data_IF_671197907820
#
_entry.id   IF_671197907820
#
_cell.length_a   1.000
_cell.length_b   1.000
_cell.length_c   1.000
_cell.angle_alpha   90.00
_cell.angle_beta   90.00
_cell.angle_gamma   90.00
#
_symmetry.space_group_name_H-M   'P 1'
#
loop_
_entity.id
_entity.type
_entity.pdbx_description
1 polymer ?
#
# COMPACT_ATOMS: atom_id res chain seq x y z
N UNK A 1 13.09 28.48 67.53
CA UNK A 1 12.03 27.84 67.17
C UNK A 1 11.74 28.74 66.25
N UNK A 2 12.31 28.00 64.89
CA UNK A 2 12.27 28.09 63.21
C UNK A 2 11.55 27.39 62.51
N UNK A 3 9.98 28.34 61.80
CA UNK A 3 9.71 27.64 60.87
C UNK A 3 9.94 27.53 59.71
N UNK A 4 10.81 26.38 59.04
CA UNK A 4 10.75 25.80 58.04
C UNK A 4 9.34 25.73 56.76
N UNK A 5 10.01 26.45 55.88
CA UNK A 5 8.54 26.64 55.02
C UNK A 5 9.35 26.30 53.74
N UNK A 6 8.91 24.93 53.18
CA UNK A 6 9.20 24.23 52.34
C UNK A 6 8.47 24.67 50.60
N UNK A 7 9.19 25.48 50.07
CA UNK A 7 9.10 25.81 48.51
C UNK A 7 8.52 24.59 47.82
N UNK A 8 7.33 24.50 47.48
CA UNK A 8 6.77 23.54 46.23
C UNK A 8 6.85 24.63 44.92
N UNK A 9 7.80 24.12 44.39
CA UNK A 9 7.83 24.55 43.05
C UNK A 9 6.86 23.76 41.90
N UNK A 10 6.09 24.62 41.95
CA UNK A 10 5.03 24.11 40.85
C UNK A 10 5.11 24.06 39.15
N UNK A 11 6.07 23.43 38.91
CA UNK A 11 5.94 23.04 37.85
C UNK A 11 5.38 23.42 36.69
N UNK A 12 4.82 24.10 35.95
CA UNK A 12 4.10 24.67 34.45
C UNK A 12 4.14 23.21 33.45
N UNK A 13 2.61 22.38 34.21
CA UNK A 13 2.25 21.44 33.05
C UNK A 13 2.41 22.35 31.79
N UNK A 14 2.95 22.81 30.90
CA UNK A 14 2.94 23.63 29.66
C UNK A 14 2.07 22.54 28.24
N UNK A 15 0.81 22.75 28.31
CA UNK A 15 -0.37 22.17 27.71
C UNK A 15 0.43 21.99 26.07
N UNK A 16 0.75 21.59 25.36
CA UNK A 16 0.22 21.57 24.08
C UNK A 16 -1.25 21.42 23.67
N UNK A 17 -1.41 22.48 23.35
CA UNK A 17 -2.89 22.73 22.70
C UNK A 17 -1.84 22.48 21.01
N UNK A 18 -2.09 21.19 20.51
CA UNK A 18 -2.17 21.52 19.03
C UNK A 18 -3.47 22.50 18.28
N UNK A 19 -2.88 23.51 18.03
CA UNK A 19 -3.56 24.50 17.27
C UNK A 19 -3.40 23.93 15.64
N UNK A 20 -4.57 23.55 15.27
CA UNK A 20 -4.60 22.97 13.98
C UNK A 20 -4.66 24.11 13.32
N UNK A 21 -3.95 24.76 12.30
CA UNK A 21 -4.20 25.85 12.01
C UNK A 21 -5.12 24.93 10.56
N UNK A 22 -5.97 25.44 10.04
CA UNK A 22 -6.72 25.30 8.64
C UNK A 22 -5.77 26.16 8.04
N UNK A 23 -5.08 26.13 7.69
CA UNK A 23 -4.50 26.65 6.04
C UNK A 23 -4.95 26.31 4.99
N UNK A 24 -6.10 27.10 4.37
CA UNK A 24 -6.83 27.19 3.40
C UNK A 24 -5.54 25.97 1.95
N UNK A 25 -6.06 24.55 1.49
CA UNK A 25 -5.19 24.13 0.51
C UNK A 25 -5.80 25.29 -0.85
N UNK A 26 -4.56 26.00 -0.63
CA UNK A 26 -3.81 26.80 -2.41
C UNK A 26 -3.76 25.93 -3.04
N UNK A 27 -4.66 25.23 -4.10
CA UNK A 27 -4.17 24.54 -5.01
C UNK A 27 -3.66 25.91 -5.99
N UNK A 28 -2.60 25.83 -6.12
CA UNK A 28 -0.93 26.70 -7.01
C UNK A 28 0.20 26.22 -6.50
N UNK A 29 1.00 25.90 -7.58
CA UNK A 29 2.31 25.02 -8.04
C UNK A 29 2.99 24.66 -6.64
N UNK A 30 2.23 23.45 -6.46
CA UNK A 30 2.81 22.33 -5.25
C UNK A 30 3.61 21.80 -6.45
N UNK A 31 4.92 22.21 -5.82
CA UNK A 31 6.55 21.06 -6.43
C UNK A 31 6.24 19.82 -6.37
N UNK A 32 5.64 18.85 -7.10
CA UNK A 32 5.44 17.52 -6.53
C UNK A 32 6.98 17.00 -7.35
N UNK A 33 6.73 15.80 -6.91
CA UNK A 33 8.32 15.03 -7.47
C UNK A 33 9.66 15.63 -6.34
N UNK A 34 10.39 14.58 -6.80
CA UNK A 34 12.05 14.88 -6.01
C UNK A 34 12.94 15.01 -6.92
N UNK A 35 13.92 16.22 -6.73
CA UNK A 35 15.30 16.24 -7.26
C UNK A 35 16.31 15.33 -7.13
N UNK A 36 16.91 14.36 -7.88
CA UNK A 36 17.82 13.74 -8.13
C UNK A 36 18.67 13.80 -8.74
N UNK A 37 19.82 14.48 -8.76
CA UNK A 37 21.03 14.51 -9.03
C UNK A 37 20.50 15.70 -10.46
N UNK A 38 20.09 16.60 -10.09
CA UNK A 38 19.26 17.38 -10.47
C UNK A 38 18.46 17.61 -11.82
N UNK A 39 17.67 15.92 -11.76
CA UNK A 39 16.47 15.71 -12.26
C UNK A 39 15.33 16.11 -11.71
N UNK A 40 13.98 16.30 -11.96
CA UNK A 40 12.59 16.00 -11.34
C UNK A 40 12.35 15.15 -11.69
N UNK A 41 11.61 14.38 -11.27
CA UNK A 41 11.50 12.73 -10.67
C UNK A 41 9.82 12.68 -11.03
N UNK A 42 8.49 12.67 -11.21
CA UNK A 42 7.46 12.87 -10.68
C UNK A 42 7.15 11.32 -9.80
N UNK A 43 6.57 11.28 -8.59
CA UNK A 43 6.81 9.76 -7.34
C UNK A 43 5.03 9.89 -7.56
N UNK A 44 5.15 8.21 -7.76
CA UNK A 44 3.93 7.94 -7.32
C UNK A 44 3.90 6.80 -7.05
N UNK A 45 3.29 6.86 -6.02
CA UNK A 45 2.79 5.52 -4.80
C UNK A 45 2.14 4.83 -4.72
N UNK A 46 2.12 3.21 -5.43
CA UNK A 46 0.76 2.83 -5.79
C UNK A 46 0.05 1.75 -4.76
N UNK A 47 0.78 2.52 -3.51
CA UNK A 47 0.13 1.28 -2.35
C UNK A 47 -0.03 2.09 -1.07
N UNK A 48 -1.48 2.66 -1.34
CA UNK A 48 -2.22 3.83 -0.16
C UNK A 48 -3.50 2.79 0.51
N UNK A 49 -3.69 2.81 1.72
CA UNK A 49 -4.94 2.40 2.19
C UNK A 49 -5.72 3.29 2.51
N UNK A 50 -7.30 3.13 2.23
CA UNK A 50 -8.25 3.93 2.41
C UNK A 50 -8.84 3.10 3.78
N UNK A 51 -10.07 4.03 4.77
CA UNK A 51 -10.93 3.64 5.57
C UNK A 51 -11.36 4.54 6.43
N UNK A 52 -11.82 4.14 7.81
CA UNK A 52 -12.83 4.37 8.85
C UNK A 52 -12.06 3.56 10.33
N UNK A 53 -11.99 4.29 11.16
CA UNK A 53 -11.54 3.43 12.16
C UNK A 53 -12.71 2.76 12.80
N UNK A 54 -13.99 2.91 12.09
CA UNK A 54 -15.25 2.14 12.73
C UNK A 54 -15.42 0.84 11.66
N UNK A 55 -14.73 0.76 10.82
CA UNK A 55 -14.48 -0.11 9.78
C UNK A 55 -13.53 -0.92 10.29
N UNK A 56 -12.37 -0.82 10.72
CA UNK A 56 -11.09 -1.75 11.52
C UNK A 56 -11.80 -2.75 11.96
N UNK A 57 -11.22 -4.02 12.06
CA UNK A 57 -11.60 -5.06 12.97
C UNK A 57 -11.15 -4.63 14.16
N UNK A 58 -11.63 -5.44 15.57
CA UNK A 58 -10.93 -4.92 17.38
C UNK A 58 -9.31 -5.05 17.38
N UNK A 59 -8.98 -6.68 17.06
CA UNK A 59 -8.00 -7.07 16.88
C UNK A 59 -6.74 -6.16 16.16
N UNK A 60 -7.27 -5.65 15.33
CA UNK A 60 -6.31 -4.79 14.39
C UNK A 60 -6.02 -3.56 15.04
N UNK A 61 -7.18 -2.91 15.57
CA UNK A 61 -7.24 -1.65 16.78
C UNK A 61 -6.41 -1.67 17.81
N UNK A 62 -6.33 -2.97 18.33
CA UNK A 62 -5.26 -3.20 19.58
C UNK A 62 -4.30 -3.32 19.20
N UNK A 63 -3.50 -3.92 17.82
CA UNK A 63 -2.13 -4.21 17.73
C UNK A 63 -2.20 -2.68 17.50
N UNK A 64 -2.30 -1.82 16.81
CA UNK A 64 -1.77 -0.39 16.71
C UNK A 64 -2.07 0.67 17.74
N UNK A 65 -2.84 0.06 18.61
CA UNK A 65 -3.17 0.89 19.87
C UNK A 65 -2.20 0.56 21.08
N UNK A 66 -1.29 -1.30 21.12
CA UNK A 66 -0.14 -1.03 21.74
C UNK A 66 1.10 -0.67 21.37
N UNK A 67 1.04 0.15 20.45
CA UNK A 67 1.98 0.81 19.65
C UNK A 67 2.63 2.04 20.58
N UNK A 68 1.21 2.50 21.24
CA UNK A 68 1.48 3.92 21.86
C UNK A 68 1.41 3.94 23.51
N UNK A 69 1.61 4.46 24.11
CA UNK A 69 1.69 4.13 25.98
C UNK A 69 0.15 4.21 26.39
N UNK A 70 -0.17 3.36 27.01
CA UNK A 70 -1.98 2.88 27.71
C UNK A 70 -2.41 4.25 27.87
N UNK A 71 -2.14 5.62 28.02
CA UNK A 71 -2.68 6.94 28.50
C UNK A 71 -3.25 7.54 27.25
N UNK A 72 -2.63 7.23 26.51
CA UNK A 72 -1.88 7.71 24.79
C UNK A 72 -3.51 6.89 23.81
N UNK A 73 -3.72 5.85 24.07
CA UNK A 73 -4.67 4.72 23.48
C UNK A 73 -5.44 5.61 22.37
N UNK A 74 -6.55 6.17 23.04
CA UNK A 74 -7.90 6.89 22.84
C UNK A 74 -6.98 8.00 21.69
N UNK A 75 -5.88 8.50 21.38
CA UNK A 75 -5.42 9.29 20.33
C UNK A 75 -4.94 8.24 19.06
N UNK A 76 -5.46 6.93 18.81
CA UNK A 76 -5.06 6.41 17.66
C UNK A 76 -5.97 6.00 16.99
N UNK A 77 -7.91 6.35 17.43
CA UNK A 77 -8.58 6.82 16.95
C UNK A 77 -9.03 7.61 15.69
N UNK A 78 -8.15 8.52 15.83
CA UNK A 78 -7.63 10.37 15.58
C UNK A 78 -6.66 10.06 14.37
N UNK A 79 -5.11 9.61 15.22
CA UNK A 79 -4.63 9.07 14.30
C UNK A 79 -4.13 8.23 12.96
N UNK A 80 -4.50 7.22 13.17
CA UNK A 80 -5.05 6.52 12.04
C UNK A 80 -6.48 6.63 11.62
N UNK A 81 -7.56 6.50 12.08
CA UNK A 81 -8.43 7.00 11.37
C UNK A 81 -8.77 8.50 10.12
N UNK A 82 -7.85 9.44 10.80
CA UNK A 82 -8.09 10.87 10.18
C UNK A 82 -7.41 10.85 9.18
N UNK A 83 -5.68 9.32 9.25
CA UNK A 83 -4.98 9.43 8.13
C UNK A 83 -5.51 8.67 7.02
N UNK A 84 -6.56 7.49 7.12
CA UNK A 84 -7.21 7.28 5.84
C UNK A 84 -7.89 7.56 5.18
N UNK A 85 -8.43 9.19 5.58
CA UNK A 85 -9.46 9.74 4.68
C UNK A 85 -8.72 10.25 3.51
N UNK A 86 -9.53 10.43 1.98
CA UNK A 86 -8.89 11.72 1.53
C UNK A 86 -7.65 12.28 1.21
N UNK A 87 -8.33 13.80 2.63
CA UNK A 87 -7.06 14.69 2.79
C UNK A 87 -6.03 13.97 3.74
N UNK A 88 -6.47 13.15 4.68
CA UNK A 88 -5.63 12.30 5.44
C UNK A 88 -4.19 11.91 4.73
N UNK A 89 -4.07 11.13 3.58
CA UNK A 89 -3.74 10.56 2.55
C UNK A 89 -2.99 11.38 1.81
N UNK A 90 -3.60 12.56 1.01
CA UNK A 90 -3.33 13.93 0.41
C UNK A 90 -2.30 14.41 0.79
N UNK A 91 -2.42 14.93 2.31
CA UNK A 91 -1.46 15.75 3.17
C UNK A 91 -0.13 14.82 3.40
N UNK A 92 -0.09 13.54 3.38
CA UNK A 92 0.73 12.54 3.35
C UNK A 92 1.77 12.59 2.02
N UNK A 93 0.72 12.72 0.69
CA UNK A 93 1.58 12.93 -0.28
C UNK A 93 2.08 13.95 -0.06
N UNK A 94 1.37 14.76 0.06
CA UNK A 94 1.57 16.60 -0.21
C UNK A 94 3.47 16.45 0.52
N UNK A 95 3.48 16.28 2.12
CA UNK A 95 4.52 16.26 2.47
C UNK A 95 5.36 15.33 2.34
N UNK A 96 5.41 14.24 1.14
CA UNK A 96 6.23 13.52 0.87
C UNK A 96 6.85 14.02 -0.91
N UNK A 97 5.85 15.07 -1.12
CA UNK A 97 5.94 15.48 -3.11
C UNK A 97 5.47 14.49 -3.87
N UNK A 98 4.81 13.30 -3.23
CA UNK A 98 3.85 12.10 -4.12
C UNK A 98 2.78 13.29 -4.85
N UNK A 99 3.04 12.85 -6.07
CA UNK A 99 1.94 13.82 -7.18
C UNK A 99 1.08 12.95 -7.44
N UNK A 100 0.92 11.39 -7.89
CA UNK A 100 -0.57 10.27 -7.48
C UNK A 100 -0.24 9.38 -6.73
N UNK A 101 -1.29 8.91 -6.25
CA UNK A 101 -1.56 7.90 -4.94
C UNK A 101 -2.48 6.48 -5.56
N UNK A 102 -2.35 5.37 -5.82
CA UNK A 102 -3.04 4.88 -5.90
C UNK A 102 -3.87 3.76 -4.56
N UNK A 103 -4.84 4.27 -4.11
CA UNK A 103 -5.51 3.85 -3.37
C UNK A 103 -6.12 2.67 -2.97
N UNK A 104 -6.54 1.58 -2.15
CA UNK A 104 -7.01 -0.02 -2.32
C UNK A 104 -8.19 0.28 -1.39
N UNK A 105 -9.38 -0.29 -2.44
CA UNK A 105 -10.61 -0.71 -1.43
C UNK A 105 -9.92 -2.44 -0.69
N UNK A 106 -10.63 -2.54 0.46
CA UNK A 106 -10.14 -3.71 1.02
C UNK A 106 -11.69 -4.55 1.55
N UNK A 107 -11.83 -5.70 1.34
CA UNK A 107 -12.59 -6.56 1.93
C UNK A 107 -11.99 -7.65 2.71
N UNK A 108 -11.67 -7.54 3.99
CA UNK A 108 -11.09 -8.52 5.14
C UNK A 108 -11.67 -8.58 6.28
N UNK A 109 -12.78 -8.74 6.34
CA UNK A 109 -13.54 -8.45 7.31
C UNK A 109 -12.82 -9.23 8.79
N UNK A 110 -12.35 -10.52 8.65
CA UNK A 110 -11.53 -11.01 10.29
C UNK A 110 -10.32 -10.42 10.50
N UNK A 111 -9.65 -10.03 9.65
CA UNK A 111 -8.53 -9.40 9.64
C UNK A 111 -7.89 -7.88 10.26
N UNK A 112 -8.31 -7.04 8.60
CA UNK A 112 -8.22 -5.49 9.17
C UNK A 112 -9.46 -5.12 9.31
N UNK A 113 -10.77 -5.05 8.52
CA UNK A 113 -11.86 -4.42 8.78
C UNK A 113 -11.87 -4.29 6.60
N UNK A 114 -13.07 -3.48 6.64
CA UNK A 114 -13.81 -3.10 5.32
C UNK A 114 -13.67 -1.60 5.36
N UNK A 115 -13.25 -1.71 3.81
CA UNK A 115 -12.83 0.01 2.73
C UNK A 115 -13.99 -0.89 1.49
N UNK A 116 -15.14 -0.27 1.67
CA UNK A 116 -15.65 -0.73 -0.10
C UNK A 116 -14.93 -0.02 -0.92
N UNK A 117 -15.57 -0.66 -1.93
CA UNK A 117 -15.44 -0.09 -3.86
C UNK A 117 -16.55 1.42 -3.26
N UNK A 118 -17.32 1.35 -2.93
CA UNK A 118 -18.11 2.71 -3.07
C UNK A 118 -17.59 3.22 -2.09
N UNK A 119 -17.16 3.01 -0.94
CA UNK A 119 -16.49 3.85 0.14
C UNK A 119 -15.33 4.30 -0.64
N UNK A 120 -14.36 3.89 -1.24
CA UNK A 120 -12.81 4.08 -1.78
C UNK A 120 -13.67 4.81 -3.01
N UNK A 121 -14.65 4.82 -4.10
CA UNK A 121 -15.39 5.72 -4.74
C UNK A 121 -15.49 7.10 -4.49
N UNK A 122 -16.24 7.35 -3.31
CA UNK A 122 -16.30 8.40 -2.57
C UNK A 122 -15.23 8.96 -2.23
N UNK A 123 -13.72 8.41 -1.78
CA UNK A 123 -12.69 9.11 -1.30
C UNK A 123 -11.83 9.75 -2.19
N UNK A 124 -12.14 9.41 -3.54
CA UNK A 124 -11.10 9.77 -4.58
C UNK A 124 -11.92 10.26 -5.45
N UNK A 125 -13.14 10.55 -5.89
CA UNK A 125 -14.13 11.15 -6.44
C UNK A 125 -13.66 13.13 -6.88
N UNK A 126 -13.23 13.23 -5.46
CA UNK A 126 -12.82 14.68 -5.74
C UNK A 126 -11.54 14.91 -5.52
N UNK A 127 -10.48 13.96 -6.16
CA UNK A 127 -9.13 13.91 -6.38
C UNK A 127 -8.99 13.34 -7.35
N UNK A 128 -9.38 13.03 -8.83
CA UNK A 128 -9.27 12.40 -9.52
C UNK A 128 -7.89 12.03 -10.45
N UNK A 129 -7.41 13.40 -10.05
CA UNK A 129 -5.90 14.22 -10.72
C UNK A 129 -4.83 13.42 -9.81
N UNK A 130 -5.36 13.35 -8.50
CA UNK A 130 -4.50 12.82 -7.52
C UNK A 130 -4.27 11.08 -6.76
N UNK A 131 -5.75 10.74 -6.84
CA UNK A 131 -5.67 9.49 -6.50
C UNK A 131 -7.08 8.37 -7.59
N UNK A 132 -5.85 7.47 -7.36
CA UNK A 132 -6.80 6.20 -8.45
C UNK A 132 -7.21 5.03 -7.88
N UNK A 133 -8.01 4.81 -7.53
CA UNK A 133 -8.88 3.60 -7.34
C UNK A 133 -8.35 2.24 -7.54
N UNK A 134 -8.12 1.17 -6.82
CA UNK A 134 -7.91 -0.05 -6.89
C UNK A 134 -9.64 -0.93 -6.16
N UNK A 135 -10.17 -1.34 -7.22
CA UNK A 135 -11.21 -2.07 -6.88
C UNK A 135 -10.84 -3.86 -5.85
N UNK A 136 -11.67 -4.19 -4.82
CA UNK A 136 -11.39 -5.82 -4.48
C UNK A 136 -12.87 -5.96 -4.25
N UNK A 137 -12.88 -7.19 -4.45
CA UNK A 137 -14.00 -8.19 -3.66
C UNK A 137 -14.06 -9.04 -2.65
N UNK A 138 -15.11 -9.36 -1.97
CA UNK A 138 -15.50 -9.73 -1.07
C UNK A 138 -15.23 -11.40 -1.22
N UNK A 139 -14.76 -12.18 -0.33
CA UNK A 139 -14.85 -13.33 -0.94
C UNK A 139 -15.47 -14.68 0.28
N UNK A 140 -15.46 -13.88 1.70
CA UNK A 140 -16.14 -14.77 2.70
C UNK A 140 -17.82 -15.44 2.51
N UNK A 141 -18.25 -14.83 1.33
CA UNK A 141 -19.50 -15.52 0.77
C UNK A 141 -19.81 -16.01 -0.69
N UNK A 142 -18.54 -16.06 -1.12
CA UNK A 142 -18.10 -16.06 -2.92
C UNK A 142 -19.44 -17.63 -2.87
N UNK A 143 -18.95 -18.51 -2.46
CA UNK A 143 -20.35 -19.43 -2.43
C UNK A 143 -21.72 -19.32 -2.76
N UNK A 144 -22.07 -18.02 -2.26
CA UNK A 144 -23.42 -17.41 -2.73
C UNK A 144 -23.76 -16.27 -3.04
N UNK A 145 -22.69 -15.79 -2.93
CA UNK A 145 -22.68 -14.14 -4.11
C UNK A 145 -21.76 -13.55 -5.37
N UNK A 146 -20.94 -14.51 -5.19
CA UNK A 146 -20.05 -14.75 -6.32
C UNK A 146 -20.07 -14.18 -7.53
N UNK A 147 -21.18 -14.81 -8.29
CA UNK A 147 -21.81 -14.09 -9.90
C UNK A 147 -21.82 -12.34 -9.31
N UNK A 148 -22.79 -12.27 -8.27
CA UNK A 148 -22.90 -10.49 -8.36
C UNK A 148 -22.04 -9.99 -7.23
N UNK A 149 -20.94 -10.37 -6.76
CA UNK A 149 -19.36 -9.69 -6.87
C UNK A 149 -18.94 -9.11 -8.20
N UNK A 150 -18.79 -10.35 -9.08
CA UNK A 150 -18.21 -10.16 -10.49
C UNK A 150 -19.04 -8.76 -11.18
N UNK A 151 -20.33 -8.77 -10.87
CA UNK A 151 -20.88 -7.59 -11.77
C UNK A 151 -20.69 -6.49 -11.20
N UNK A 152 -20.20 -6.37 -9.58
CA UNK A 152 -20.28 -5.24 -9.08
C UNK A 152 -18.83 -5.19 -9.59
N UNK A 153 -17.76 -5.67 -9.17
CA UNK A 153 -16.38 -5.33 -9.99
C UNK A 153 -16.28 -4.54 -10.99
N UNK A 154 -17.29 -5.89 -12.29
CA UNK A 154 -16.96 -4.78 -13.40
C UNK A 154 -17.82 -4.15 -13.44
N UNK A 155 -19.02 -3.39 -12.97
CA UNK A 155 -19.70 -1.90 -12.99
C UNK A 155 -18.56 -0.68 -11.98
N UNK A 156 -17.88 -1.34 -10.99
CA UNK A 156 -16.92 -0.07 -10.37
C UNK A 156 -15.74 0.13 -11.27
N UNK A 157 -14.96 -0.87 -12.17
CA UNK A 157 -13.81 -0.36 -12.82
C UNK A 157 -14.38 -0.19 -14.22
N UNK A 158 -15.71 0.28 -14.59
CA UNK A 158 -15.92 1.06 -15.36
C UNK A 158 -15.73 2.34 -15.21
N UNK A 159 -15.49 3.05 -14.04
CA UNK A 159 -15.29 4.33 -13.51
C UNK A 159 -13.86 4.52 -13.82
N UNK A 160 -13.21 5.66 -14.44
CA UNK A 160 -12.34 6.37 -15.14
C UNK A 160 -11.14 5.87 -14.16
N UNK A 161 -11.27 6.49 -12.45
CA UNK A 161 -10.63 6.55 -11.69
C UNK A 161 -10.22 5.35 -10.88
N UNK A 162 -11.18 4.48 -11.40
CA UNK A 162 -10.35 2.79 -10.88
C UNK A 162 -9.77 1.59 -11.99
N UNK A 163 -8.65 2.06 -11.63
CA UNK A 163 -7.45 1.75 -12.54
C UNK A 163 -6.97 0.23 -12.36
N UNK A 164 -7.32 -0.36 -11.41
CA UNK A 164 -6.48 -1.99 -11.06
C UNK A 164 -7.77 -2.63 -9.91
N UNK A 165 -7.03 -3.35 -9.75
CA UNK A 165 -7.71 -4.68 -8.83
C UNK A 165 -7.11 -5.30 -7.53
N UNK A 166 -7.36 -4.90 -6.14
CA UNK A 166 -6.27 -5.36 -5.49
C UNK A 166 -7.01 -6.82 -4.47
N UNK A 167 -6.42 -7.71 -4.55
CA UNK A 167 -6.25 -9.04 -3.86
C UNK A 167 -5.42 -9.04 -2.68
N UNK A 168 -6.53 -9.81 -1.54
CA UNK A 168 -5.24 -9.68 -0.13
C UNK A 168 -5.36 -11.33 0.02
N UNK A 169 -4.90 -11.95 -0.77
CA UNK A 169 -5.13 -13.35 -0.55
C UNK A 169 -4.56 -13.81 0.93
N UNK A 170 -3.94 -13.90 1.84
CA UNK A 170 -3.87 -14.19 2.90
C UNK A 170 -4.84 -13.70 3.96
N UNK A 171 -5.48 -12.30 3.90
CA UNK A 171 -6.21 -12.12 4.23
C UNK A 171 -7.75 -12.24 4.38
N UNK A 172 -8.12 -12.58 2.83
CA UNK A 172 -9.10 -12.81 2.33
C UNK A 172 -9.35 -14.04 2.48
N UNK A 173 -8.50 -15.01 2.62
CA UNK A 173 -8.57 -16.87 2.77
C UNK A 173 -8.60 -17.58 1.86
N UNK A 174 -8.11 -16.74 0.42
CA UNK A 174 -8.41 -16.97 -0.85
C UNK A 174 -7.24 -17.76 -0.96
N UNK A 175 -6.68 -18.99 -1.60
CA UNK A 175 -5.95 -19.58 -2.25
C UNK A 175 -5.49 -18.72 -3.52
N UNK A 176 -4.40 -19.01 -3.56
CA UNK A 176 -3.62 -18.31 -5.22
C UNK A 176 -4.19 -19.30 -6.39
N UNK A 177 -4.10 -20.19 -5.99
CA UNK A 177 -4.59 -21.42 -7.27
C UNK A 177 -6.10 -22.03 -7.32
N UNK A 178 -7.16 -21.00 -6.40
CA UNK A 178 -8.44 -21.36 -6.21
C UNK A 178 -8.97 -21.05 -7.69
N UNK A 179 -9.85 -22.12 -8.65
CA UNK A 179 -10.33 -21.74 -9.79
C UNK A 179 -11.46 -20.71 -9.52
N UNK A 180 -12.41 -20.75 -8.34
CA UNK A 180 -13.29 -19.94 -7.94
C UNK A 180 -12.96 -18.59 -8.17
N UNK A 181 -12.82 -18.12 -8.27
CA UNK A 181 -11.70 -16.57 -8.78
C UNK A 181 -11.09 -16.13 -10.18
N UNK A 182 -11.70 -17.10 -10.95
CA UNK A 182 -10.97 -17.28 -12.19
C UNK A 182 -11.61 -16.33 -12.90
N UNK A 183 -12.94 -15.61 -12.77
CA UNK A 183 -13.71 -14.14 -13.16
C UNK A 183 -13.37 -13.70 -12.67
N UNK A 184 -12.68 -12.93 -11.83
CA UNK A 184 -11.74 -11.79 -11.62
C UNK A 184 -10.74 -11.47 -12.50
N UNK A 185 -9.82 -12.51 -12.62
CA UNK A 185 -8.76 -11.85 -13.65
C UNK A 185 -9.05 -12.26 -15.14
N UNK A 186 -10.16 -12.68 -15.64
CA UNK A 186 -10.91 -12.48 -16.45
C UNK A 186 -11.73 -11.17 -17.12
N UNK A 187 -12.18 -10.80 -16.14
CA UNK A 187 -12.63 -9.66 -15.87
C UNK A 187 -11.72 -8.51 -15.69
N UNK A 188 -10.37 -8.77 -15.42
CA UNK A 188 -9.13 -7.84 -15.23
C UNK A 188 -8.34 -7.64 -16.68
N UNK A 189 -8.37 -8.74 -17.16
CA UNK A 189 -7.67 -9.36 -18.34
C UNK A 189 -8.56 -8.88 -19.69
N UNK A 190 -9.36 -8.44 -19.66
CA UNK A 190 -10.97 -8.08 -20.41
C UNK A 190 -10.76 -6.81 -20.08
N UNK A 191 -10.58 -6.06 -19.28
CA UNK A 191 -10.85 -4.36 -19.27
C UNK A 191 -9.47 -4.00 -18.69
N UNK A 192 -8.47 -4.18 -19.05
CA UNK A 192 -7.07 -4.25 -18.93
C UNK A 192 -6.92 -3.35 -17.70
N UNK A 193 -7.44 -4.11 -16.55
CA UNK A 193 -6.96 -3.45 -15.31
C UNK A 193 -6.10 -4.57 -14.51
N UNK A 194 -4.65 -3.66 -14.22
CA UNK A 194 -3.86 -4.84 -13.45
C UNK A 194 -4.59 -4.99 -11.94
N UNK A 195 -3.74 -6.49 -11.66
CA UNK A 195 -4.25 -7.36 -10.55
C UNK A 195 -3.08 -6.87 -9.43
N UNK A 196 -3.35 -6.22 -8.32
CA UNK A 196 -2.25 -6.14 -7.35
C UNK A 196 -2.61 -7.45 -6.06
N UNK A 197 -1.89 -8.39 -6.18
CA UNK A 197 -1.69 -9.73 -5.52
C UNK A 197 -0.93 -9.38 -4.20
N UNK A 198 -1.34 -9.57 -3.03
CA UNK A 198 -0.65 -9.62 -1.61
C UNK A 198 0.01 -10.81 -1.50
N UNK A 199 1.34 -10.68 -1.57
CA UNK A 199 2.35 -11.65 -1.13
C UNK A 199 3.25 -11.65 -0.13
N UNK A 200 3.66 -12.88 0.19
CA UNK A 200 4.26 -12.84 1.65
C UNK A 200 3.27 -12.83 2.79
N UNK A 201 4.20 -12.63 3.92
CA UNK A 201 3.36 -12.75 5.68
C UNK A 201 2.67 -11.13 5.74
N UNK A 202 1.96 -11.21 5.79
CA UNK A 202 1.12 -10.16 7.19
C UNK A 202 1.13 -10.24 8.28
N UNK A 203 1.16 -9.41 9.21
CA UNK A 203 2.10 -9.73 10.56
C UNK A 203 -0.34 -9.24 11.31
N UNK A 204 -0.73 -9.06 10.42
CA UNK A 204 -2.19 -8.72 10.99
C UNK A 204 -2.84 -10.28 11.75
N UNK A 205 -3.36 -9.92 12.79
CA UNK A 205 -4.38 -10.85 13.79
C UNK A 205 -4.69 -12.12 12.07
N UNK A 206 -5.16 -13.12 12.45
CA UNK A 206 -6.23 -13.50 11.68
C UNK A 206 -5.64 -14.11 10.21
N UNK A 207 -4.45 -14.02 9.50
CA UNK A 207 -4.33 -13.90 8.37
C UNK A 207 -3.81 -15.79 8.30
N UNK A 208 -4.01 -15.77 7.41
CA UNK A 208 -3.34 -17.27 6.58
C UNK A 208 -1.78 -17.03 6.52
N UNK A 209 -1.05 -18.14 7.21
CA UNK A 209 0.47 -18.26 6.57
C UNK A 209 0.90 -19.06 6.02
N UNK A 210 -0.06 -20.51 5.68
CA UNK A 210 0.32 -21.21 5.12
C UNK A 210 0.64 -21.16 3.67
N UNK A 211 1.29 -21.75 2.82
CA UNK A 211 2.25 -21.42 1.40
C UNK A 211 1.56 -20.94 0.19
N UNK A 212 0.34 -21.47 0.33
CA UNK A 212 -0.68 -21.34 -1.00
C UNK A 212 -1.47 -20.09 -0.99
N UNK A 213 -1.10 -19.26 0.08
CA UNK A 213 -2.11 -18.15 0.81
C UNK A 213 -0.67 -16.91 0.46
N UNK A 214 0.49 -17.13 0.81
CA UNK A 214 1.55 -16.52 0.98
C UNK A 214 3.00 -16.17 0.15
N UNK A 215 3.35 -17.58 -0.63
CA UNK A 215 4.23 -17.98 -1.63
C UNK A 215 3.74 -18.08 -3.25
N UNK A 216 4.23 -16.92 -3.56
CA UNK A 216 3.44 -16.40 -5.08
C UNK A 216 3.97 -17.70 -5.91
N UNK A 217 4.58 -18.78 -5.80
CA UNK A 217 5.01 -19.84 -6.92
C UNK A 217 3.39 -20.57 -6.89
N UNK A 218 2.78 -20.72 -6.08
CA UNK A 218 0.70 -20.74 -5.94
C UNK A 218 -0.05 -20.70 -7.35
N UNK A 219 0.55 -19.01 -7.14
CA UNK A 219 0.23 -18.36 -8.70
C UNK A 219 0.12 -18.56 -10.16
N UNK A 220 1.40 -19.26 -10.19
CA UNK A 220 2.05 -19.60 -11.50
C UNK A 220 0.59 -20.09 -12.38
N UNK A 221 -0.21 -21.24 -12.12
CA UNK A 221 -1.08 -21.74 -13.10
C UNK A 221 -2.29 -20.66 -13.22
N UNK A 222 -2.56 -19.61 -11.86
CA UNK A 222 -3.43 -18.69 -12.40
C UNK A 222 -2.93 -17.71 -13.15
N UNK A 223 -1.62 -17.50 -13.58
CA UNK A 223 -0.80 -16.61 -14.36
C UNK A 223 -0.99 -17.16 -15.96
N UNK A 224 -1.05 -18.57 -16.06
CA UNK A 224 -1.02 -19.34 -17.33
C UNK A 224 -2.53 -19.44 -17.58
N UNK A 225 -3.13 -19.07 -17.21
CA UNK A 225 -4.77 -19.49 -17.11
C UNK A 225 -5.16 -17.84 -17.67
N UNK A 226 -4.31 -16.93 -17.33
CA UNK A 226 -4.73 -15.71 -17.77
C UNK A 226 -4.12 -14.47 -18.16
N UNK A 227 -3.37 -14.94 -19.34
CA UNK A 227 -2.18 -14.67 -19.72
C UNK A 227 -2.50 -13.11 -20.24
N UNK A 228 -4.03 -12.32 -20.33
CA UNK A 228 -4.00 -11.33 -20.70
C UNK A 228 -4.06 -10.71 -19.13
N UNK A 229 -3.82 -10.89 -18.63
CA UNK A 229 -4.25 -10.17 -16.99
C UNK A 229 -2.66 -9.65 -16.81
N UNK A 230 -2.72 -8.44 -16.13
CA UNK A 230 -1.33 -7.80 -15.50
C UNK A 230 -1.46 -8.43 -13.82
N UNK A 231 -0.19 -9.02 -13.69
CA UNK A 231 0.09 -9.21 -12.36
C UNK A 231 0.33 -8.56 -11.33
N UNK A 232 0.75 -8.10 -10.58
CA UNK A 232 1.96 -6.96 -9.28
C UNK A 232 1.87 -7.82 -7.89
N UNK A 233 2.74 -8.36 -7.80
CA UNK A 233 3.19 -9.39 -6.65
C UNK A 233 3.81 -8.17 -5.84
N UNK A 234 2.62 -8.35 -5.03
CA UNK A 234 2.76 -6.77 -3.72
C UNK A 234 2.94 -7.52 -2.57
N UNK A 235 4.51 -6.63 -1.85
CA UNK A 235 5.74 -6.92 -1.31
C UNK A 235 6.58 -7.87 -1.27
N UNK A 236 6.07 -8.27 -2.44
CA UNK A 236 7.74 -9.11 -3.22
C UNK A 236 8.12 -10.56 -2.36
N UNK A 237 6.62 -10.83 -2.21
CA UNK A 237 7.16 -11.68 -1.12
C UNK A 237 8.36 -11.93 0.07
N UNK A 238 7.39 -10.56 0.99
CA UNK A 238 8.29 -10.40 1.99
C UNK A 238 7.66 -10.45 3.38
N UNK A 239 8.31 -11.65 4.42
CA UNK A 239 7.73 -12.21 5.76
C UNK A 239 7.98 -10.52 6.43
N UNK A 240 7.22 -11.04 6.96
CA UNK A 240 6.63 -9.48 8.10
C UNK A 240 7.33 -10.05 9.41
N UNK A 241 7.26 -11.18 9.67
CA UNK A 241 7.68 -12.00 10.71
C UNK A 241 9.08 -12.32 11.32
N UNK A 242 9.36 -12.93 10.08
CA UNK A 242 11.41 -12.93 10.06
C UNK A 242 12.05 -11.52 9.23
N UNK A 243 11.72 -10.77 8.97
CA UNK A 243 11.71 -9.33 8.52
C UNK A 243 12.83 -10.34 7.30
N UNK A 244 12.61 -10.72 6.36
CA UNK A 244 13.27 -11.36 5.13
C UNK A 244 12.37 -11.55 3.75
N UNK A 245 13.13 -11.82 3.06
CA UNK A 245 13.04 -11.73 1.38
C UNK A 245 12.72 -13.32 1.04
N UNK A 246 12.04 -13.92 2.00
CA UNK A 246 11.32 -15.67 1.99
C UNK A 246 10.94 -16.06 0.98
N UNK A 247 10.08 -15.45 0.08
CA UNK A 247 9.24 -15.86 -0.98
C UNK A 247 10.00 -14.61 -2.18
N UNK A 248 11.16 -13.95 -2.16
CA UNK A 248 11.35 -13.23 -3.34
C UNK A 248 12.28 -13.96 -4.51
N UNK A 249 12.43 -15.17 -4.10
CA UNK A 249 12.82 -15.84 -5.35
C UNK A 249 11.31 -16.81 -6.17
N UNK A 250 10.74 -16.87 -5.43
CA UNK A 250 9.53 -17.14 -6.39
C UNK A 250 9.19 -15.92 -7.05
N UNK A 251 8.73 -14.97 -6.84
CA UNK A 251 8.14 -13.69 -7.22
C UNK A 251 9.20 -13.30 -8.47
N UNK A 252 10.78 -13.66 -8.12
CA UNK A 252 11.86 -13.33 -9.27
C UNK A 252 11.90 -14.11 -10.73
N UNK A 253 11.30 -15.72 -10.42
CA UNK A 253 11.14 -16.52 -11.21
C UNK A 253 9.52 -16.37 -11.92
N UNK A 254 8.67 -16.02 -11.53
CA UNK A 254 7.77 -15.24 -12.09
C UNK A 254 7.54 -14.14 -12.86
N UNK A 255 9.01 -13.10 -12.72
CA UNK A 255 8.91 -11.96 -13.30
C UNK A 255 9.86 -12.15 -14.79
N UNK A 256 10.69 -13.39 -14.24
CA UNK A 256 11.47 -13.56 -15.70
C UNK A 256 10.30 -14.42 -16.37
N UNK A 257 10.02 -15.40 -15.76
CA UNK A 257 9.33 -16.08 -16.85
C UNK A 257 7.77 -15.75 -17.88
N UNK A 258 7.35 -14.29 -17.15
CA UNK A 258 6.12 -14.15 -17.70
C UNK A 258 5.91 -12.33 -17.57
N UNK A 259 6.37 -12.12 -18.87
CA UNK A 259 5.94 -10.55 -19.16
C UNK A 259 4.87 -9.97 -18.83
N UNK A 260 3.84 -10.51 -18.28
CA UNK A 260 2.31 -9.58 -17.32
C UNK A 260 2.69 -9.95 -16.45
N UNK A 261 3.73 -9.83 -15.67
CA UNK A 261 4.27 -10.34 -13.81
C UNK A 261 5.17 -9.33 -13.51
N UNK A 262 4.49 -8.18 -12.56
CA UNK A 262 5.42 -6.65 -11.94
C UNK A 262 5.55 -7.31 -10.47
N UNK A 263 6.26 -6.01 -9.76
CA UNK A 263 6.47 -6.77 -8.76
C UNK A 263 6.40 -5.48 -7.44
N UNK A 264 5.95 -5.04 -6.30
CA UNK A 264 6.04 -4.23 -5.73
C UNK A 264 6.87 -4.27 -4.49
N UNK A 265 7.22 -3.35 -3.45
CA UNK A 265 7.88 -3.45 -2.17
C UNK A 265 7.34 -3.37 -1.02
N UNK A 266 6.06 -2.69 -1.07
CA UNK A 266 5.46 -2.11 -0.09
C UNK A 266 6.04 -2.13 1.25
N UNK A 267 5.88 -2.58 2.15
CA UNK A 267 6.57 -2.58 3.54
C UNK A 267 7.78 -2.82 3.87
N UNK A 268 8.92 -3.13 2.70
CA UNK A 268 10.09 -3.44 2.55
C UNK A 268 10.82 -1.70 3.24
N UNK A 269 10.22 -0.54 3.19
CA UNK A 269 10.42 0.50 3.09
C UNK A 269 10.22 1.19 4.68
N UNK A 270 9.40 0.05 5.65
CA UNK A 270 9.42 0.20 6.95
C UNK A 270 10.60 0.66 7.70
N UNK A 271 10.76 0.57 8.44
CA UNK A 271 12.27 1.06 9.75
C UNK A 271 12.80 -0.32 9.88
N UNK A 272 12.20 -1.32 10.27
CA UNK A 272 12.67 -2.07 10.63
C UNK A 272 12.87 -3.27 9.56
N UNK A 273 12.73 -3.03 8.00
CA UNK A 273 13.44 -3.71 6.79
C UNK A 273 14.35 -3.07 6.24
N UNK A 274 15.05 -1.79 6.77
CA UNK A 274 16.00 -0.98 6.16
C UNK A 274 16.84 -1.79 5.24
N UNK A 275 17.54 -2.78 5.66
CA UNK A 275 18.36 -3.81 5.44
C UNK A 275 18.39 -4.27 4.36
N UNK A 276 16.66 -4.81 4.71
CA UNK A 276 16.20 -5.84 3.53
C UNK A 276 15.76 -5.32 1.93
N UNK A 277 15.11 -4.04 2.47
CA UNK A 277 15.06 -3.03 0.97
C UNK A 277 16.28 -2.88 0.61
N UNK A 278 17.66 -2.54 0.99
CA UNK A 278 18.99 -2.61 -0.08
C UNK A 278 18.95 -3.50 -0.29
N UNK A 279 18.93 -4.81 0.24
CA UNK A 279 19.28 -6.49 -0.30
C UNK A 279 18.50 -6.56 -1.39
N UNK A 280 17.15 -6.33 -1.23
CA UNK A 280 16.30 -6.38 -2.11
C UNK A 280 16.52 -5.92 -3.74
N UNK A 281 16.58 -4.15 -3.38
CA UNK A 281 16.79 -3.50 -4.36
C UNK A 281 17.86 -4.04 -5.38
N UNK A 282 19.39 -4.34 -4.51
CA UNK A 282 20.52 -5.02 -5.42
C UNK A 282 20.41 -6.36 -6.04
N UNK A 283 19.37 -7.08 -5.71
CA UNK A 283 18.94 -8.51 -6.03
C UNK A 283 18.16 -8.14 -7.30
N UNK A 284 17.01 -7.33 -7.20
CA UNK A 284 16.65 -6.59 -8.28
C UNK A 284 17.14 -5.94 -9.57
N UNK A 285 18.06 -5.36 -9.65
CA UNK A 285 19.20 -5.03 -10.39
C UNK A 285 20.07 -6.02 -10.94
N UNK A 286 20.58 -6.93 -9.92
CA UNK A 286 21.72 -7.99 -10.36
C UNK A 286 20.76 -9.17 -11.27
N UNK A 287 19.01 -9.22 -11.03
CA UNK A 287 18.22 -9.55 -12.16
C UNK A 287 17.74 -9.22 -13.47
N UNK A 288 18.17 -7.87 -13.65
CA UNK A 288 17.82 -7.04 -14.98
C UNK A 288 16.05 -6.96 -14.87
N UNK A 289 15.49 -6.57 -13.70
CA UNK A 289 13.75 -6.97 -13.22
C UNK A 289 14.18 -5.11 -12.61
N UNK A 290 14.31 -3.85 -13.06
CA UNK A 290 14.02 -3.00 -12.50
C UNK A 290 12.79 -1.85 -13.45
N UNK A 291 12.67 -2.68 -14.57
CA UNK A 291 11.38 -2.15 -15.18
C UNK A 291 10.22 -2.83 -14.75
N UNK A 292 10.51 -4.37 -13.97
CA UNK A 292 8.90 -5.03 -13.61
C UNK A 292 8.75 -4.23 -11.91
N UNK A 293 9.77 -3.35 -11.49
CA UNK A 293 9.44 -3.44 -9.88
C UNK A 293 8.61 -2.01 -10.02
N UNK A 294 7.45 -1.68 -8.98
CA UNK A 294 6.80 -0.62 -8.86
C UNK A 294 6.67 -0.14 -7.69
N UNK A 295 7.13 1.45 -7.70
CA UNK A 295 6.67 1.98 -6.02
C UNK A 295 5.64 1.84 -5.16
N UNK A 296 5.44 1.49 -3.96
CA UNK A 296 4.71 1.20 -3.08
C UNK A 296 5.05 1.34 -1.93
N UNK A 297 4.21 2.25 -0.94
CA UNK A 297 4.68 2.36 0.31
C UNK A 297 4.09 1.86 1.68
N UNK A 298 2.47 0.77 0.98
CA UNK A 298 2.00 0.30 2.25
C UNK A 298 1.05 1.04 3.24
N UNK A 299 1.20 2.49 3.07
CA UNK A 299 0.68 3.77 3.67
C UNK A 299 -0.68 4.21 3.65
N UNK A 300 -1.35 5.28 4.48
CA UNK A 300 -0.52 5.57 5.68
C UNK A 300 -1.17 4.61 6.40
N UNK A 301 0.36 4.55 7.14
CA UNK A 301 0.03 4.14 8.70
C UNK A 301 0.02 4.85 9.94
N UNK A 302 1.18 6.11 9.89
CA UNK A 302 0.95 6.83 10.67
C UNK A 302 1.49 8.22 10.09
N UNK A 303 1.61 9.41 10.78
CA UNK A 303 1.45 10.76 10.53
C UNK A 303 3.04 10.86 9.94
N UNK A 304 3.39 10.96 8.52
CA UNK A 304 4.45 11.18 7.93
C UNK A 304 5.79 9.99 7.63
N UNK A 305 4.83 8.44 7.80
CA UNK A 305 4.98 7.29 7.61
C UNK A 305 5.46 7.36 6.23
N UNK A 306 4.33 7.83 4.86
CA UNK A 306 4.57 8.09 3.62
C UNK A 306 5.78 8.41 3.35
N UNK A 307 6.37 10.00 4.09
CA UNK A 307 7.60 10.30 3.86
C UNK A 307 8.95 9.87 3.92
N UNK A 308 8.69 9.26 5.15
CA UNK A 308 9.64 8.59 5.74
C UNK A 308 9.73 6.87 4.84
N UNK A 309 9.10 6.74 4.53
CA UNK A 309 9.24 5.43 3.35
C UNK A 309 9.76 5.91 2.32
N UNK A 310 9.58 6.78 1.13
CA UNK A 310 10.01 7.23 0.51
C UNK A 310 11.53 7.90 0.37
N UNK A 311 11.92 8.58 1.41
CA UNK A 311 12.94 8.70 2.04
C UNK A 311 14.40 7.42 1.96
N UNK A 312 13.77 6.28 2.95
CA UNK A 312 14.15 5.25 3.08
C UNK A 312 14.74 4.75 1.60
N UNK A 313 13.24 4.84 0.62
CA UNK A 313 13.53 4.20 -0.32
C UNK A 313 14.61 4.55 -1.54
N UNK A 314 14.50 6.05 -1.78
CA UNK A 314 15.45 6.81 -2.13
C UNK A 314 17.15 6.44 -1.73
N UNK A 315 17.22 6.23 -0.67
CA UNK A 315 18.61 6.12 -0.09
C UNK A 315 18.91 4.84 -0.11
N UNK A 316 18.00 3.72 -0.40
CA UNK A 316 18.51 2.13 -0.46
C UNK A 316 19.14 2.02 -1.78
N UNK A 317 17.68 2.72 -2.61
CA UNK A 317 18.25 2.82 -4.44
C UNK A 317 19.21 3.64 -4.99
N UNK A 318 19.64 4.60 -3.78
CA UNK A 318 21.55 5.22 -4.11
C UNK A 318 22.45 4.21 -3.11
N UNK A 319 22.17 3.56 -2.32
CA UNK A 319 23.04 3.17 -1.96
C UNK A 319 23.04 1.32 -2.36
N UNK A 320 21.87 1.40 -3.45
CA UNK A 320 22.37 -0.09 -4.77
C UNK A 320 23.01 0.51 -5.95
N UNK A 321 23.40 1.43 -6.14
CA UNK A 321 24.15 2.28 -7.34
C UNK A 321 22.83 2.26 -8.55
N UNK A 322 21.73 2.51 -8.13
CA UNK A 322 21.06 3.13 -8.97
C UNK A 322 21.31 4.20 -9.81
N UNK A 323 20.97 4.34 -10.96
CA UNK A 323 21.18 5.53 -12.38
C UNK A 323 19.51 6.22 -11.94
N UNK A 324 19.56 7.59 -12.24
CA UNK A 324 18.23 8.45 -11.95
C UNK A 324 17.64 7.67 -13.41
N UNK A 325 17.95 7.34 -14.19
CA UNK A 325 16.59 6.43 -14.84
C UNK A 325 16.29 5.04 -14.45
N UNK A 326 16.85 4.78 -13.63
CA UNK A 326 16.67 3.58 -12.89
C UNK A 326 15.72 3.93 -11.94
N UNK A 327 15.96 4.87 -11.03
CA UNK A 327 15.26 5.44 -9.75
C UNK A 327 13.79 5.72 -10.42
N UNK A 328 14.29 6.64 -11.62
CA UNK A 328 12.90 7.39 -12.25
C UNK A 328 11.74 5.48 -12.82
N UNK A 329 12.59 4.98 -13.42
CA UNK A 329 11.59 4.20 -13.44
C UNK A 329 10.96 3.53 -12.04
N UNK A 330 11.30 3.04 -11.29
CA UNK A 330 10.78 2.81 -10.35
C UNK A 330 9.47 3.58 -9.36
N UNK A 331 9.68 4.69 -9.52
CA UNK A 331 9.16 5.60 -8.75
C UNK A 331 7.66 6.20 -9.74
N UNK A 332 8.22 6.54 -10.78
CA UNK A 332 6.99 6.53 -12.07
C UNK A 332 6.64 6.11 -13.07
N UNK A 333 7.76 5.65 -14.42
CA UNK A 333 7.45 5.38 -15.60
C UNK A 333 6.83 3.71 -15.95
N UNK A 334 7.40 2.83 -14.76
CA UNK A 334 7.00 1.58 -14.22
C UNK A 334 5.10 1.89 -14.34
N UNK A 335 4.96 2.57 -13.53
CA UNK A 335 3.48 2.35 -13.25
C UNK A 335 2.73 3.08 -14.68
N UNK A 336 3.43 4.79 -14.89
CA UNK A 336 2.82 5.35 -15.44
C UNK A 336 2.49 4.14 -17.25
N UNK A 337 3.54 3.20 -17.74
CA UNK A 337 3.40 2.12 -18.34
C UNK A 337 2.21 1.53 -18.45
N UNK A 338 2.43 0.44 -17.00
CA UNK A 338 1.54 -0.72 -17.26
C UNK A 338 0.15 -0.12 -17.08
N UNK A 339 -0.43 1.13 -16.32
CA UNK A 339 -1.51 1.68 -16.17
C UNK A 339 -2.42 2.75 -17.17
N UNK A 340 -1.28 2.76 -18.69
CA UNK A 340 -1.45 3.40 -19.99
C UNK A 340 -2.24 4.83 -19.57
N UNK A 341 -1.28 5.31 -18.33
CA UNK A 341 -1.75 7.13 -18.02
C UNK A 341 -0.55 7.79 -19.02
N UNK A 342 -1.63 8.62 -19.85
CA UNK A 342 -1.12 9.33 -20.80
C UNK A 342 -0.58 10.87 -19.54
N UNK A 343 0.73 11.17 -20.21
CA UNK A 343 0.97 12.82 -19.53
C UNK A 343 0.75 13.62 -19.70
#
# INVERSE_FOLDING_TARGET
MGKFLSKIQLSTLTCFAMIFWNEPLLAEDQDYGLTIQGESIDVIDMHLHTGTWDALTEPYKERYSERVPKFLRFTMKYLLGSGLTSEGILKQMDKAKIRRGGVFAVYSPDTTGIASNQFLQQQINDHPERLLGFASVRTDYWNIDGPEQLKELESVLGNSNMVGIKLAHAHQQMRFDDPRFDGVYEIAGRLEKPIYVHTGTSPNPYTRLEPPYVDPKYLEDTIQRHPDTQFILGHSGYDSFKVALTYLDSCIELAQKYENVYMEPGALGARKAEKVLTEYLRIIKENNLVDRVIYGSDGPQFPGYTNSHLERFVEAMQASDYSTAEMRALLQTNFEQLFKLQN
#
